data_IF_534266829520
#
_entry.id   IF_534266829520
#
_cell.length_a   1.000
_cell.length_b   1.000
_cell.length_c   1.000
_cell.angle_alpha   90.00
_cell.angle_beta   90.00
_cell.angle_gamma   90.00
#
_symmetry.space_group_name_H-M   'P 1'
#
loop_
_entity.id
_entity.type
_entity.pdbx_description
1 polymer ?
#
# COMPACT_ATOMS: atom_id res chain seq x y z
N UNK A 1 -10.95 -31.71 1.18
CA UNK A 1 -9.54 -30.80 0.49
C UNK A 1 -9.75 -29.34 0.23
N UNK A 2 -9.64 -28.69 1.51
CA UNK A 2 -9.50 -27.15 1.21
C UNK A 2 -9.09 -26.42 0.53
N UNK A 3 -9.51 -26.01 -0.49
CA UNK A 3 -8.93 -24.80 -1.58
C UNK A 3 -8.67 -24.07 -0.74
N UNK A 4 -7.36 -24.29 -0.22
CA UNK A 4 -6.98 -22.49 0.71
C UNK A 4 -6.93 -21.42 -0.99
N UNK A 5 -8.20 -20.68 -0.59
CA UNK A 5 -7.94 -19.71 -1.24
C UNK A 5 -7.20 -18.74 -1.25
N UNK A 6 -6.28 -18.31 -2.18
CA UNK A 6 -5.12 -17.16 -2.45
C UNK A 6 -5.62 -16.21 -2.12
N UNK A 7 -5.66 -15.27 -1.00
CA UNK A 7 -5.93 -14.22 -0.38
C UNK A 7 -4.69 -13.76 -1.36
N UNK A 8 -5.35 -12.48 -1.60
CA UNK A 8 -4.52 -11.40 -2.31
C UNK A 8 -3.78 -10.21 -1.73
N UNK A 9 -4.61 -9.99 -0.79
CA UNK A 9 -4.53 -9.04 0.48
C UNK A 9 -4.62 -9.58 1.67
N UNK A 10 -3.29 -9.44 2.72
CA UNK A 10 -3.84 -10.23 3.61
C UNK A 10 -2.71 -9.67 4.70
N UNK A 11 -2.50 -9.56 6.02
CA UNK A 11 -2.34 -8.77 7.29
C UNK A 11 -0.98 -9.43 7.31
N UNK A 12 -0.13 -8.99 7.53
CA UNK A 12 1.41 -9.57 7.81
C UNK A 12 2.08 -9.29 9.54
N UNK A 13 2.78 -10.23 9.92
CA UNK A 13 3.17 -10.02 11.03
C UNK A 13 4.82 -9.64 11.34
N UNK A 14 4.75 -8.01 10.44
CA UNK A 14 5.77 -7.33 10.71
C UNK A 14 5.86 -6.59 12.17
N UNK A 15 7.10 -5.81 12.55
CA UNK A 15 6.82 -5.07 13.85
C UNK A 15 5.98 -3.70 13.16
N UNK A 16 5.24 -3.16 14.46
CA UNK A 16 4.75 -2.02 14.40
C UNK A 16 5.98 -0.81 14.31
N UNK A 17 5.64 0.21 13.09
CA UNK A 17 6.16 1.32 12.72
C UNK A 17 6.38 2.14 13.82
N UNK A 18 7.43 2.33 15.12
CA UNK A 18 7.63 3.40 16.22
C UNK A 18 7.17 4.79 15.51
N UNK A 19 5.65 5.61 16.33
CA UNK A 19 5.23 7.13 15.89
C UNK A 19 6.24 7.82 15.64
N UNK A 20 7.84 8.39 16.69
CA UNK A 20 8.09 9.21 16.04
C UNK A 20 9.18 9.15 15.00
N UNK A 21 8.89 7.73 14.66
CA UNK A 21 9.65 7.88 12.85
C UNK A 21 9.00 8.48 11.91
N UNK A 22 7.25 8.24 12.06
CA UNK A 22 6.41 8.53 11.09
C UNK A 22 6.49 10.20 10.77
N UNK A 23 6.21 10.74 9.74
CA UNK A 23 6.18 12.09 9.77
C UNK A 23 4.51 12.53 9.80
N UNK A 24 4.53 13.34 10.54
CA UNK A 24 2.58 13.70 10.96
C UNK A 24 1.93 13.80 9.31
N UNK A 25 1.26 13.25 9.21
CA UNK A 25 0.24 12.81 8.36
C UNK A 25 -0.18 14.06 7.59
N UNK A 26 -0.58 14.95 8.35
CA UNK A 26 -1.04 16.88 7.98
C UNK A 26 0.40 16.88 6.73
N UNK A 27 0.98 16.97 7.41
CA UNK A 27 2.31 17.77 6.60
C UNK A 27 2.60 16.97 5.07
N UNK A 28 2.55 15.34 5.48
CA UNK A 28 2.81 14.39 4.22
C UNK A 28 1.79 14.83 3.45
N UNK A 29 0.33 15.26 3.98
CA UNK A 29 -0.80 15.70 2.86
C UNK A 29 -0.72 16.85 2.39
N UNK A 30 -0.15 17.40 2.85
CA UNK A 30 0.07 19.21 2.57
C UNK A 30 1.92 19.44 2.02
N UNK A 31 2.67 18.59 2.07
CA UNK A 31 3.97 18.57 0.93
C UNK A 31 3.55 19.03 -0.43
N UNK A 32 4.32 19.90 -1.19
CA UNK A 32 4.10 20.47 -2.39
C UNK A 32 3.90 19.38 -3.09
N UNK A 33 2.96 19.11 -4.19
CA UNK A 33 2.92 18.31 -5.36
C UNK A 33 4.02 18.60 -6.39
N UNK A 34 4.75 17.84 -6.90
CA UNK A 34 5.54 18.37 -8.21
C UNK A 34 4.53 17.39 -8.85
N UNK A 35 3.68 18.13 -9.35
CA UNK A 35 2.29 17.43 -10.54
C UNK A 35 3.21 17.58 -11.77
N UNK A 36 3.49 17.00 -12.15
CA UNK A 36 3.82 16.43 -13.80
C UNK A 36 2.81 16.66 -14.66
N UNK A 37 3.34 17.87 -15.16
CA UNK A 37 2.11 18.61 -16.18
C UNK A 37 1.56 17.63 -17.43
N UNK A 38 1.89 16.86 -17.05
CA UNK A 38 1.07 15.52 -18.58
C UNK A 38 0.54 15.11 -17.66
N UNK A 39 -0.20 14.88 -16.11
CA UNK A 39 -0.50 13.55 -15.46
C UNK A 39 -1.61 14.41 -15.18
N UNK A 40 -2.89 14.66 -15.86
CA UNK A 40 -4.10 15.24 -15.33
C UNK A 40 -4.88 14.50 -14.64
N UNK A 41 -4.65 13.23 -14.10
CA UNK A 41 -5.09 11.97 -13.40
C UNK A 41 -4.98 11.56 -12.63
N UNK A 42 -3.79 11.94 -12.17
CA UNK A 42 -3.06 11.75 -10.81
C UNK A 42 -3.67 11.81 -9.37
N UNK A 43 -4.23 11.22 -8.98
CA UNK A 43 -5.05 11.63 -7.55
C UNK A 43 -4.03 10.51 -6.58
N UNK A 44 -3.06 10.64 -7.02
CA UNK A 44 -1.70 10.28 -5.86
C UNK A 44 -0.60 10.94 -5.92
N UNK A 45 0.26 10.87 -4.54
CA UNK A 45 1.42 11.66 -4.60
C UNK A 45 2.86 10.50 -4.20
N UNK A 46 3.65 10.57 -4.03
CA UNK A 46 5.07 10.04 -3.23
C UNK A 46 5.52 10.62 -2.92
N UNK A 47 6.15 10.09 -1.77
CA UNK A 47 7.40 11.59 -0.72
C UNK A 47 7.71 10.46 -0.39
N UNK A 48 9.16 10.76 -0.38
CA UNK A 48 10.68 10.05 -0.03
C UNK A 48 10.25 10.06 1.40
N UNK A 49 10.61 9.15 2.69
CA UNK A 49 10.86 8.83 3.98
C UNK A 49 12.17 9.14 3.94
N UNK A 50 12.69 9.22 5.69
CA UNK A 50 13.58 9.92 5.95
C UNK A 50 14.27 9.05 6.23
N UNK A 51 16.05 8.93 6.45
CA UNK A 51 16.90 8.48 6.64
C UNK A 51 16.53 7.30 8.19
N UNK A 52 16.14 7.95 9.26
CA UNK A 52 16.15 7.24 10.30
C UNK A 52 14.85 5.81 10.16
N UNK A 53 13.78 6.39 9.46
CA UNK A 53 12.54 5.72 9.10
C UNK A 53 13.34 4.42 7.94
N UNK A 54 13.80 4.50 7.50
CA UNK A 54 14.78 4.16 6.21
C UNK A 54 15.30 2.62 7.05
N UNK A 55 16.27 2.62 7.57
CA UNK A 55 17.49 2.64 8.49
C UNK A 55 16.42 1.43 9.59
N UNK A 56 15.40 2.06 9.89
CA UNK A 56 14.42 0.79 10.80
C UNK A 56 13.60 0.20 9.63
N UNK A 57 13.03 0.78 8.68
CA UNK A 57 12.50 -0.85 7.82
C UNK A 57 13.71 -1.65 7.68
N UNK A 58 14.60 -1.28 7.43
CA UNK A 58 15.90 -1.96 6.70
C UNK A 58 16.05 -3.63 8.01
N UNK A 59 16.31 -2.95 8.82
CA UNK A 59 16.70 -3.62 10.40
C UNK A 59 15.03 -4.51 10.60
N UNK A 60 14.20 -4.02 10.76
CA UNK A 60 12.70 -4.74 10.98
C UNK A 60 12.02 -5.32 9.55
N UNK A 61 11.80 -5.31 8.59
CA UNK A 61 11.28 -6.23 7.37
C UNK A 61 12.23 -7.45 7.18
N UNK A 62 11.21 -7.95 7.06
CA UNK A 62 12.25 -9.64 6.81
C UNK A 62 13.16 -9.70 5.42
N UNK A 63 13.09 -8.96 4.33
CA UNK A 63 13.03 -9.10 3.12
C UNK A 63 14.02 -7.63 3.14
N UNK A 64 14.70 -7.84 1.23
CA UNK A 64 15.41 -6.83 0.73
C UNK A 64 14.56 -6.02 -0.16
N UNK A 65 14.39 -4.48 0.05
CA UNK A 65 13.87 -3.54 -0.82
C UNK A 65 14.58 -2.35 -0.83
N UNK A 66 13.97 -2.43 -2.38
CA UNK A 66 15.46 -1.16 -2.94
C UNK A 66 14.75 0.45 -2.42
N UNK A 67 12.86 0.63 -2.26
CA UNK A 67 12.27 1.75 -2.23
C UNK A 67 11.24 1.49 -1.33
N UNK A 68 11.13 2.77 -0.08
CA UNK A 68 10.05 2.88 0.49
C UNK A 68 9.79 4.17 1.07
N UNK A 69 8.54 4.68 0.62
CA UNK A 69 8.09 6.03 0.47
C UNK A 69 6.63 5.78 1.34
N UNK A 70 6.25 7.53 1.78
CA UNK A 70 4.83 7.33 2.02
C UNK A 70 4.01 7.67 0.47
N UNK A 71 2.68 7.20 0.19
CA UNK A 71 1.85 7.20 -0.78
C UNK A 71 0.85 7.62 -0.01
N UNK A 72 0.14 8.97 -0.85
CA UNK A 72 -1.02 9.42 -0.39
C UNK A 72 -1.96 9.50 -1.93
N UNK A 73 -3.15 9.10 -1.81
CA UNK A 73 -4.20 8.59 -2.49
C UNK A 73 -4.87 9.95 -1.97
N UNK A 74 -5.91 10.79 -2.51
CA UNK A 74 -6.34 11.81 -2.76
C UNK A 74 -7.92 11.67 -3.25
N UNK A 75 -7.82 10.48 -4.30
CA UNK A 75 -8.99 10.35 -4.56
C UNK A 75 -8.54 8.91 -5.02
N UNK A 76 -9.88 7.87 -5.01
CA UNK A 76 -10.11 6.39 -5.67
C UNK A 76 -9.06 6.67 -6.94
N UNK A 77 -8.50 5.38 -6.79
CA UNK A 77 -7.10 4.92 -8.16
C UNK A 77 -8.12 4.17 -8.99
N UNK A 78 -8.31 4.29 -10.22
CA UNK A 78 -9.03 3.41 -11.12
C UNK A 78 -8.07 2.27 -11.09
N UNK A 79 -8.79 1.12 -11.43
CA UNK A 79 -8.52 -0.04 -11.57
C UNK A 79 -7.11 -0.23 -12.42
N UNK A 80 -6.36 -0.70 -12.12
CA UNK A 80 -4.97 -1.07 -12.93
C UNK A 80 -3.74 -1.92 -12.52
N UNK A 81 -3.13 -2.47 -13.49
CA UNK A 81 -1.75 -3.17 -12.74
C UNK A 81 -0.66 -2.70 -12.69
N UNK A 82 0.18 -2.56 -11.75
CA UNK A 82 1.40 -1.96 -11.54
C UNK A 82 2.41 -2.71 -12.65
N UNK A 83 3.67 -2.05 -12.86
CA UNK A 83 4.72 -2.29 -13.69
C UNK A 83 5.18 -4.00 -12.96
N UNK A 84 5.79 -4.34 -13.97
CA UNK A 84 6.34 -5.62 -14.05
C UNK A 84 7.56 -6.34 -12.69
N UNK A 85 8.18 -5.34 -12.70
CA UNK A 85 8.71 -4.78 -11.36
C UNK A 85 8.27 -4.61 -9.93
N UNK A 86 7.52 -4.83 -10.00
CA UNK A 86 6.67 -4.19 -8.49
C UNK A 86 5.03 -5.29 -8.55
N UNK A 87 5.65 -6.91 -8.44
CA UNK A 87 4.90 -7.62 -8.00
C UNK A 87 3.95 -7.54 -6.71
N UNK A 88 4.21 -7.36 -5.66
CA UNK A 88 3.61 -6.76 -4.27
C UNK A 88 4.04 -5.91 -4.06
N UNK A 89 3.17 -4.83 -3.15
CA UNK A 89 3.08 -4.14 -2.28
C UNK A 89 3.07 -4.40 -1.01
N UNK A 90 4.06 -3.86 -0.16
CA UNK A 90 4.25 -4.12 1.29
C UNK A 90 3.38 -2.80 1.75
N UNK A 91 2.63 -2.34 2.57
CA UNK A 91 1.82 -1.51 2.71
C UNK A 91 1.49 -1.15 4.12
N UNK A 92 2.15 -0.11 4.98
CA UNK A 92 1.82 -0.19 6.23
C UNK A 92 0.56 1.38 6.14
N UNK A 93 -0.67 0.95 6.66
CA UNK A 93 -1.54 2.08 6.95
C UNK A 93 -1.37 2.91 7.92
N UNK A 94 -1.14 4.73 7.52
CA UNK A 94 -1.33 5.67 8.58
C UNK A 94 -2.81 6.00 8.92
N UNK A 95 -3.13 6.13 8.13
CA UNK A 95 -4.63 6.70 7.46
C UNK A 95 -5.72 6.55 6.87
N UNK A 96 -7.03 5.83 6.87
CA UNK A 96 -7.92 4.96 5.45
C UNK A 96 -8.63 5.91 5.00
N UNK A 97 -8.19 7.45 5.36
CA UNK A 97 -8.59 8.44 4.64
C UNK A 97 -10.61 8.27 4.32
N UNK A 98 -11.06 7.67 5.52
CA UNK A 98 -12.24 7.95 5.84
C UNK A 98 -12.87 6.05 5.99
N UNK A 99 -14.43 5.84 6.21
CA UNK A 99 -14.86 4.74 6.73
C UNK A 99 -15.06 3.44 5.62
N UNK A 100 -15.38 4.18 4.02
CA UNK A 100 -15.46 3.37 3.34
C UNK A 100 -14.59 2.96 1.82
N UNK A 101 -13.12 2.94 2.81
CA UNK A 101 -12.29 3.04 1.80
C UNK A 101 -11.60 1.36 1.67
N UNK A 102 -12.27 0.84 0.31
CA UNK A 102 -11.31 -0.70 0.15
C UNK A 102 -10.53 -1.16 -0.87
N UNK A 103 -9.53 -1.65 -0.38
CA UNK A 103 -8.67 -2.08 -1.75
C UNK A 103 -9.33 -3.11 -2.17
N UNK A 104 -9.33 -3.50 -3.65
CA UNK A 104 -9.83 -4.42 -4.50
C UNK A 104 -9.42 -5.06 -5.73
N UNK A 105 -8.86 -6.27 -5.86
CA UNK A 105 -8.26 -7.13 -6.88
C UNK A 105 -9.04 -7.70 -7.27
N UNK A 106 -9.09 -7.53 -8.48
CA UNK A 106 -9.75 -8.48 -9.83
C UNK A 106 -8.91 -9.70 -10.76
N UNK A 107 -9.39 -10.64 -10.95
CA UNK A 107 -9.14 -11.05 -11.97
C UNK A 107 -8.98 -10.16 -13.41
N UNK A 108 -8.50 -11.18 -14.83
CA UNK A 108 -8.13 -10.72 -15.91
C UNK A 108 -9.97 -10.36 -16.44
N UNK A 109 -10.91 -10.51 -16.18
CA UNK A 109 -12.54 -10.79 -16.75
C UNK A 109 -13.07 -9.83 -15.74
N UNK A 110 -12.20 -9.00 -14.80
CA UNK A 110 -13.03 -7.99 -14.08
C UNK A 110 -13.85 -8.07 -12.70
N UNK A 111 -13.50 -10.12 -12.29
CA UNK A 111 -14.61 -10.21 -11.59
C UNK A 111 -13.76 -9.97 -10.09
N UNK A 112 -14.56 -9.53 -9.33
CA UNK A 112 -13.83 -9.42 -8.12
C UNK A 112 -13.11 -10.50 -7.38
N UNK A 113 -12.20 -10.90 -6.58
CA UNK A 113 -11.58 -11.69 -6.23
C UNK A 113 -11.20 -11.48 -4.67
N UNK A 114 -10.97 -10.22 -4.79
CA UNK A 114 -11.11 -9.91 -2.92
C UNK A 114 -11.04 -8.66 -3.02
N UNK A 115 -12.17 -8.16 -2.19
CA UNK A 115 -11.96 -6.79 -1.79
C UNK A 115 -12.12 -6.45 0.55
N UNK A 116 -11.26 -5.49 0.72
CA UNK A 116 -10.47 -5.75 1.82
C UNK A 116 -11.06 -4.25 2.46
N UNK A 117 -11.55 -3.85 3.34
CA UNK A 117 -10.73 -2.19 4.43
C UNK A 117 -9.79 -2.75 5.53
N UNK A 118 -9.13 -1.82 4.97
CA UNK A 118 -7.63 -2.28 5.27
C UNK A 118 -7.87 -1.39 6.86
N UNK A 119 -6.66 -1.86 7.97
CA UNK A 119 -7.25 -1.22 9.18
C UNK A 119 -5.69 -0.88 9.24
N UNK A 120 -5.76 0.34 10.27
CA UNK A 120 -4.82 1.23 9.91
C UNK A 120 -3.85 0.49 11.51
N UNK A 121 -2.50 1.27 11.14
CA UNK A 121 -1.21 0.85 11.96
C UNK A 121 -0.90 -0.86 11.82
N UNK A 122 -1.26 -2.00 10.71
CA UNK A 122 -0.83 -2.68 10.17
C UNK A 122 -0.39 -2.97 9.03
N UNK A 123 0.46 -4.11 8.75
CA UNK A 123 1.05 -4.64 7.78
C UNK A 123 0.65 -5.40 6.65
N UNK A 124 -0.09 -4.99 5.77
CA UNK A 124 -0.57 -5.73 4.75
C UNK A 124 0.41 -6.30 3.28
N UNK A 125 0.52 -7.26 2.45
CA UNK A 125 0.45 -7.54 1.36
C UNK A 125 -0.64 -6.91 0.30
N UNK A 126 -0.54 -6.63 -1.19
CA UNK A 126 -1.21 -6.52 -1.77
C UNK A 126 -0.79 -6.76 -3.07
N UNK A 127 -1.25 -7.83 -3.77
CA UNK A 127 -0.59 -8.68 -4.91
C UNK A 127 -1.09 -7.91 -5.99
N UNK A 128 -0.20 -6.90 -6.59
CA UNK A 128 -0.19 -5.54 -7.55
C UNK A 128 0.02 -5.97 -9.00
N UNK A 129 0.46 -7.75 -9.07
CA UNK A 129 0.56 -7.54 -10.98
C UNK A 129 -0.44 -7.77 -11.23
N UNK A 130 -1.84 -8.12 -10.16
CA UNK A 130 -2.96 -8.62 -10.77
C UNK A 130 -3.76 -6.81 -10.80
N UNK A 131 -5.16 -6.99 -11.76
CA UNK A 131 -5.82 -5.66 -11.77
C UNK A 131 -6.15 -5.57 -9.96
N UNK A 132 -5.70 -4.23 -9.54
CA UNK A 132 -6.31 -3.56 -8.39
C UNK A 132 -6.75 -2.15 -8.06
N UNK A 133 -7.23 -1.99 -7.28
CA UNK A 133 -8.22 -0.41 -7.36
C UNK A 133 -8.13 0.16 -5.66
N UNK A 134 -7.91 1.03 -5.01
CA UNK A 134 -8.71 1.84 -4.14
C UNK A 134 -9.67 2.64 -4.26
N UNK A 135 -10.85 2.18 -3.58
CA UNK A 135 -12.09 3.67 -3.78
C UNK A 135 -12.12 3.91 -2.41
N UNK A 136 -13.47 5.17 -2.81
CA UNK A 136 -13.53 5.92 -1.33
C UNK A 136 -13.00 7.08 -1.07
N UNK A 137 -11.37 7.28 -1.15
CA UNK A 137 -10.65 8.29 -1.15
C UNK A 137 -10.81 9.04 -1.42
N UNK A 138 -10.99 10.23 -0.76
CA UNK A 138 -11.53 11.84 -1.35
C UNK A 138 -10.16 13.13 -0.99
N UNK A 139 -10.26 14.17 -1.78
CA UNK A 139 -9.46 14.99 -1.53
C UNK A 139 -9.59 15.79 -0.20
N UNK A 140 -10.74 15.46 -0.05
CA UNK A 140 -10.61 16.40 2.08
C UNK A 140 -10.11 15.23 2.97
N UNK A 141 -9.86 13.64 2.52
CA UNK A 141 -9.95 12.83 3.49
C UNK A 141 -9.21 11.81 3.01
N UNK A 142 -7.77 12.26 2.52
CA UNK A 142 -6.68 11.08 1.75
C UNK A 142 -6.33 10.07 2.50
N UNK A 143 -6.12 9.03 1.77
CA UNK A 143 -5.53 7.45 2.53
C UNK A 143 -3.53 8.07 2.44
N UNK A 144 -3.60 7.54 3.69
CA UNK A 144 -1.91 8.11 3.60
C UNK A 144 -1.11 6.40 4.38
N UNK A 145 -0.36 6.35 3.88
CA UNK A 145 0.67 4.87 3.88
C UNK A 145 2.03 5.00 3.56
N UNK A 146 3.04 3.92 4.46
CA UNK A 146 4.33 4.00 3.87
C UNK A 146 3.94 2.83 3.21
N UNK A 147 4.93 2.69 2.01
CA UNK A 147 4.76 1.86 0.98
C UNK A 147 6.06 1.09 0.57
N UNK A 148 6.42 -0.21 0.74
CA UNK A 148 7.39 -1.02 -0.15
C UNK A 148 7.24 -1.89 -1.40
N UNK A 149 8.40 -1.62 -2.27
CA UNK A 149 8.01 -2.28 -3.72
C UNK A 149 8.83 -3.80 -3.29
N UNK A 150 7.90 -4.81 -3.50
CA UNK A 150 8.95 -6.29 -3.41
C UNK A 150 8.84 -6.58 -4.91
N UNK A 151 9.19 -7.33 -5.06
CA UNK A 151 9.38 -8.01 -6.38
C UNK A 151 9.36 -9.85 -6.09
N UNK A 152 9.44 -10.09 -4.86
CA UNK A 152 8.91 -11.23 -4.43
C UNK A 152 7.22 -11.50 -4.43
N UNK A 153 7.13 -12.87 -4.95
CA UNK A 153 5.32 -13.32 -4.74
C UNK A 153 4.81 -13.43 -3.59
N UNK A 154 3.17 -13.42 -3.89
CA UNK A 154 3.05 -12.83 -2.23
C UNK A 154 3.07 -15.02 -1.87
N UNK A 155 3.30 -15.62 -2.45
CA UNK A 155 3.82 -16.88 -1.12
C UNK A 155 4.83 -17.15 -0.82
N UNK A 156 5.62 -16.01 -1.09
CA UNK A 156 7.19 -15.58 0.11
C UNK A 156 6.28 -15.17 1.19
N UNK A 157 5.52 -14.10 1.13
CA UNK A 157 4.86 -13.48 2.66
C UNK A 157 4.00 -14.66 3.22
N UNK A 158 3.60 -15.44 3.29
CA UNK A 158 2.33 -16.45 3.67
C UNK A 158 2.87 -16.85 4.81
N UNK A 159 4.22 -17.03 5.38
CA UNK A 159 4.42 -17.03 6.25
C UNK A 159 4.94 -16.15 7.61
N UNK A 160 4.49 -15.09 6.70
CA UNK A 160 4.23 -13.82 8.02
C UNK A 160 2.69 -13.33 8.30
N UNK A 161 2.03 -14.54 7.25
CA UNK A 161 0.62 -14.14 7.81
C UNK A 161 -0.21 -14.05 9.35
N UNK A 162 -0.25 -13.16 9.45
CA UNK A 162 -1.34 -13.40 11.15
C UNK A 162 -2.61 -13.71 10.52
N UNK A 163 -2.62 -14.46 11.82
CA UNK A 163 -3.92 -15.70 11.88
C UNK A 163 -5.34 -14.66 12.34
#
# INVERSE_FOLDING_TARGET
MLINSLMYINYLNFPTVPLPLILNTELIVNTNIYTLPNLKTLFFKTIGINDELHQWLKVNIPFEFAHARYQVIYKGITPHKDSTDRVTAITYLLDTGGENIATTVFDDLGNVLQSKTIIERKWHYLTTHLTHTVTGATFNKPRVAISIDSPELYSYFTKFICD
#
